data_IF_164182949233
#
_entry.id   IF_164182949233
#
_cell.length_a   1.000
_cell.length_b   1.000
_cell.length_c   1.000
_cell.angle_alpha   90.00
_cell.angle_beta   90.00
_cell.angle_gamma   90.00
#
_symmetry.space_group_name_H-M   'P 1'
#
loop_
_entity.id
_entity.type
_entity.pdbx_description
1 polymer ?
#
# COMPACT_ATOMS: atom_id res chain seq x y z
N UNK A 1 7.33 -37.72 -10.03
CA UNK A 1 6.50 -36.67 -10.03
C UNK A 1 7.14 -35.13 -9.65
N UNK A 2 7.28 -34.34 -10.89
CA UNK A 2 8.27 -33.09 -10.42
C UNK A 2 8.34 -32.06 -9.68
N UNK A 3 8.87 -31.77 -8.40
CA UNK A 3 8.75 -30.68 -7.98
C UNK A 3 9.87 -29.39 -7.91
N UNK A 4 8.49 -28.78 -8.75
CA UNK A 4 9.40 -27.27 -9.45
C UNK A 4 9.91 -26.83 -8.18
N UNK A 5 11.22 -26.72 -7.77
CA UNK A 5 11.66 -25.74 -6.64
C UNK A 5 11.93 -24.44 -7.45
N UNK A 6 10.75 -23.28 -6.94
CA UNK A 6 10.92 -22.03 -7.23
C UNK A 6 12.02 -21.46 -6.27
N UNK A 7 13.09 -20.84 -6.98
CA UNK A 7 14.41 -20.39 -6.17
C UNK A 7 14.18 -19.33 -5.15
N UNK A 8 14.67 -19.00 -4.45
CA UNK A 8 14.52 -17.96 -3.27
C UNK A 8 14.32 -16.44 -4.14
N UNK A 9 13.02 -15.75 -3.23
CA UNK A 9 12.62 -14.34 -3.16
C UNK A 9 12.37 -14.38 -1.57
N UNK A 10 13.31 -12.78 -1.36
CA UNK A 10 12.41 -12.74 0.10
C UNK A 10 11.19 -12.57 0.13
N UNK A 11 10.36 -13.34 1.03
CA UNK A 11 9.11 -13.06 0.96
C UNK A 11 8.62 -11.44 1.53
N UNK A 12 8.02 -10.49 0.09
CA UNK A 12 7.77 -9.16 0.76
C UNK A 12 6.66 -9.71 1.69
N UNK A 13 6.56 -9.27 3.09
CA UNK A 13 5.15 -9.48 3.54
C UNK A 13 4.12 -8.88 3.10
N UNK A 14 3.07 -10.12 2.87
CA UNK A 14 1.84 -9.58 2.19
C UNK A 14 0.77 -9.01 3.85
N UNK A 15 0.10 -8.66 3.59
CA UNK A 15 -0.88 -7.76 4.67
C UNK A 15 -2.61 -7.56 3.91
N UNK A 16 -3.44 -8.09 4.44
CA UNK A 16 -4.24 -8.72 3.89
C UNK A 16 -5.53 -8.23 5.13
N UNK A 17 -7.38 -7.57 4.37
CA UNK A 17 -7.93 -7.13 5.35
C UNK A 17 -9.41 -7.60 4.42
N UNK A 18 -10.51 -7.31 4.92
CA UNK A 18 -11.81 -7.93 4.52
C UNK A 18 -12.48 -6.72 4.91
N UNK A 19 -13.21 -5.82 3.72
CA UNK A 19 -14.22 -5.50 3.96
C UNK A 19 -15.36 -5.75 3.73
N UNK A 20 -16.83 -5.44 3.95
CA UNK A 20 -18.41 -5.18 3.42
C UNK A 20 -18.41 -3.89 2.94
N UNK A 21 -18.96 -3.61 1.70
CA UNK A 21 -19.22 -2.61 0.66
C UNK A 21 -20.27 -2.97 0.35
N UNK A 22 -21.21 -1.37 0.06
CA UNK A 22 -22.22 -0.98 -1.22
C UNK A 22 -21.83 -1.34 -2.19
N UNK A 23 -22.42 -0.91 -3.62
CA UNK A 23 -21.95 -0.58 -4.73
C UNK A 23 -21.15 0.33 -4.31
N UNK A 24 -21.36 1.75 -4.06
CA UNK A 24 -20.85 2.96 -4.02
C UNK A 24 -19.26 2.30 -3.65
N UNK A 25 -19.45 2.34 -2.55
CA UNK A 25 -17.62 1.44 -1.66
C UNK A 25 -16.71 0.77 -2.50
N UNK A 26 -17.35 0.11 -3.23
CA UNK A 26 -16.96 -0.81 -4.23
C UNK A 26 -15.99 -0.19 -5.40
N UNK A 27 -17.08 0.61 -5.64
CA UNK A 27 -16.61 1.63 -6.97
C UNK A 27 -14.98 2.76 -6.35
N UNK A 28 -15.91 2.90 -5.61
CA UNK A 28 -14.61 3.90 -4.49
C UNK A 28 -13.08 2.68 -4.18
N UNK A 29 -13.33 1.73 -3.53
CA UNK A 29 -12.16 0.72 -3.40
C UNK A 29 -11.24 0.44 -4.75
N UNK A 30 -12.18 0.13 -6.03
CA UNK A 30 -11.44 -0.08 -7.15
C UNK A 30 -10.70 1.52 -7.72
N UNK A 31 -11.21 2.59 -7.30
CA UNK A 31 -10.88 3.76 -7.59
C UNK A 31 -8.71 3.55 -7.02
N UNK A 32 -7.85 3.92 -7.94
CA UNK A 32 -7.06 4.33 -7.50
C UNK A 32 -6.77 4.89 -6.73
N UNK A 33 -5.92 5.18 -5.43
CA UNK A 33 -5.52 5.60 -4.78
C UNK A 33 -4.69 6.94 -4.90
N UNK A 34 -5.15 8.40 -4.31
CA UNK A 34 -4.38 9.58 -4.30
C UNK A 34 -4.26 10.29 -3.27
N UNK A 35 -3.71 9.41 -1.89
CA UNK A 35 -3.69 10.10 -0.91
C UNK A 35 -2.40 10.09 -0.82
N UNK A 36 -1.70 9.17 0.45
CA UNK A 36 -0.26 9.11 0.65
C UNK A 36 0.64 9.05 -0.66
N UNK A 37 0.15 8.18 -1.19
CA UNK A 37 0.41 8.01 -2.35
C UNK A 37 -0.09 7.82 -3.96
N UNK A 38 0.52 8.02 -4.89
CA UNK A 38 -0.34 7.81 -5.87
C UNK A 38 -0.06 6.29 -6.43
N UNK A 39 -1.61 5.59 -6.95
CA UNK A 39 -1.49 4.23 -7.41
C UNK A 39 -1.99 5.12 -8.60
N UNK A 40 -1.55 3.42 -9.31
CA UNK A 40 -2.18 3.27 -10.78
C UNK A 40 -2.61 2.09 -11.07
N UNK A 41 -3.63 1.92 -11.98
CA UNK A 41 -4.21 0.75 -12.11
C UNK A 41 -3.64 -0.37 -13.11
N UNK A 42 -2.81 -1.22 -13.00
CA UNK A 42 -2.33 -2.15 -13.69
C UNK A 42 -2.48 -3.30 -13.99
N UNK A 43 -4.03 -3.59 -14.53
CA UNK A 43 -4.76 -4.77 -14.90
C UNK A 43 -5.95 -4.60 -14.25
N UNK A 44 -6.78 -5.42 -13.80
CA UNK A 44 -8.07 -5.51 -13.40
C UNK A 44 -7.81 -5.76 -11.84
N UNK A 45 -8.20 -5.08 -11.12
CA UNK A 45 -8.39 -4.88 -9.62
C UNK A 45 -6.99 -5.40 -8.81
N UNK A 46 -6.05 -4.32 -9.93
CA UNK A 46 -4.50 -4.39 -9.34
C UNK A 46 -4.20 -3.38 -9.56
N UNK A 47 -3.16 -2.66 -8.74
CA UNK A 47 -2.94 -1.44 -8.55
C UNK A 47 -1.35 -1.14 -7.85
N UNK A 48 -0.75 -0.58 -8.74
CA UNK A 48 1.16 -0.02 -8.25
C UNK A 48 1.25 1.68 -7.91
N UNK A 49 2.00 1.42 -7.03
CA UNK A 49 2.82 2.73 -6.71
C UNK A 49 3.66 3.52 -7.63
N UNK A 50 3.47 4.69 -8.34
CA UNK A 50 3.55 5.59 -9.41
C UNK A 50 4.57 6.33 -8.33
N UNK A 51 4.15 6.75 -7.32
CA UNK A 51 4.78 7.80 -6.26
C UNK A 51 4.52 7.87 -4.94
N UNK A 52 5.21 7.83 -4.03
CA UNK A 52 5.60 6.88 -2.70
C UNK A 52 6.44 6.92 -2.28
N UNK A 53 6.77 6.37 -0.66
CA UNK A 53 8.13 6.38 -0.14
C UNK A 53 8.15 4.91 -0.12
N UNK A 54 7.93 4.46 -0.92
CA UNK A 54 7.93 2.59 -1.24
C UNK A 54 9.05 1.94 -2.42
N UNK A 55 9.69 1.36 -1.96
CA UNK A 55 10.73 0.56 -2.94
C UNK A 55 9.87 -0.16 -4.12
N UNK A 56 9.05 -1.02 -3.26
CA UNK A 56 8.19 -1.99 -4.16
C UNK A 56 6.70 -1.97 -3.28
N UNK A 57 5.08 -1.63 -3.90
CA UNK A 57 3.76 -1.59 -3.56
C UNK A 57 3.08 -2.04 -4.65
N UNK A 58 2.45 -3.19 -4.20
CA UNK A 58 1.19 -3.97 -5.44
C UNK A 58 0.05 -3.77 -3.92
N UNK A 59 -1.08 -3.42 -4.77
CA UNK A 59 -2.35 -4.00 -4.38
C UNK A 59 -3.29 -4.84 -5.26
N UNK A 60 -3.80 -5.57 -4.16
CA UNK A 60 -4.95 -6.06 -5.11
C UNK A 60 -6.30 -6.49 -4.68
N UNK A 61 -6.96 -6.58 -5.42
CA UNK A 61 -8.62 -6.55 -4.77
C UNK A 61 -9.07 -8.22 -5.41
N UNK A 62 -9.82 -8.58 -4.20
CA UNK A 62 -10.40 -9.74 -4.60
C UNK A 62 -11.39 -9.64 -4.36
N UNK A 63 -12.95 -9.26 -5.45
CA UNK A 63 -14.29 -9.10 -4.58
C UNK A 63 -15.14 -10.40 -4.90
N UNK A 64 -15.95 -10.54 -4.35
CA UNK A 64 -16.97 -11.63 -3.93
C UNK A 64 -18.26 -10.83 -4.05
N UNK A 65 -18.97 -10.75 -5.30
CA UNK A 65 -20.11 -10.62 -5.53
C UNK A 65 -21.43 -10.52 -4.78
N UNK A 66 -22.31 -9.59 -4.28
CA UNK A 66 -23.30 -9.84 -3.74
C UNK A 66 -24.51 -8.83 -4.15
N UNK A 67 -25.87 -9.23 -3.76
CA UNK A 67 -27.17 -8.37 -4.33
C UNK A 67 -27.20 -7.33 -4.00
N UNK A 68 -26.42 -6.55 -2.87
CA UNK A 68 -26.83 -5.42 -2.34
C UNK A 68 -25.24 -5.26 -1.09
N UNK A 69 -24.39 -5.75 -1.06
CA UNK A 69 -23.22 -5.95 -0.50
C UNK A 69 -22.27 -6.84 -1.03
N UNK A 70 -20.78 -6.27 -1.24
CA UNK A 70 -19.82 -6.93 -1.76
C UNK A 70 -18.50 -6.87 -0.25
N UNK A 71 -17.95 -8.28 -0.72
CA UNK A 71 -17.31 -8.64 0.04
C UNK A 71 -15.86 -8.60 -0.47
N UNK A 72 -14.97 -7.30 0.50
CA UNK A 72 -13.93 -7.41 -0.73
C UNK A 72 -12.87 -7.52 0.33
N UNK A 73 -11.88 -8.48 -0.70
CA UNK A 73 -10.17 -8.48 0.47
C UNK A 73 -9.84 -7.87 -0.51
N UNK A 74 -8.70 -7.07 0.47
CA UNK A 74 -7.77 -6.11 -0.02
C UNK A 74 -6.53 -6.99 0.38
N UNK A 75 -5.92 -6.87 -0.39
CA UNK A 75 -4.06 -7.72 -0.30
C UNK A 75 -3.01 -6.50 -0.79
N UNK A 76 -2.40 -6.04 0.18
CA UNK A 76 -0.85 -5.24 0.00
C UNK A 76 0.75 -6.08 0.42
N UNK A 77 0.62 -5.80 -0.71
CA UNK A 77 2.84 -6.45 -0.61
C UNK A 77 3.04 -4.88 -0.78
N UNK A 78 4.01 -4.90 0.53
CA UNK A 78 4.97 -3.71 0.44
C UNK A 78 6.18 -3.58 0.82
N UNK A 79 7.33 -2.40 0.02
CA UNK A 79 8.49 -2.27 0.67
C UNK A 79 9.06 -1.06 0.86
N UNK A 80 9.57 -0.25 2.24
CA UNK A 80 9.22 1.04 2.60
C UNK A 80 11.31 0.99 1.79
N UNK A 81 11.03 2.60 1.32
CA UNK A 81 12.42 2.73 0.80
C UNK A 81 12.98 3.20 1.83
N UNK A 82 12.88 3.14 2.97
CA UNK A 82 13.41 4.25 4.30
C UNK A 82 14.27 3.12 4.69
N UNK A 83 15.79 3.17 5.07
CA UNK A 83 16.51 1.77 5.17
C UNK A 83 16.52 1.59 6.91
N UNK A 84 16.61 3.15 7.99
CA UNK A 84 17.26 2.76 8.70
C UNK A 84 15.56 2.99 10.09
N UNK A 85 14.77 3.66 9.76
CA UNK A 85 13.55 3.70 10.34
C UNK A 85 12.70 3.21 9.88
N UNK A 86 12.47 1.94 9.49
CA UNK A 86 11.58 1.10 9.61
C UNK A 86 11.08 0.63 10.16
N UNK A 87 10.82 0.62 11.49
CA UNK A 87 9.75 -0.07 12.50
C UNK A 87 9.10 1.25 12.91
N UNK A 88 9.39 2.68 13.09
CA UNK A 88 8.69 3.56 13.55
C UNK A 88 7.78 3.99 12.31
N UNK A 89 8.14 4.07 11.19
CA UNK A 89 7.60 3.90 10.51
C UNK A 89 6.39 3.22 9.50
N UNK A 90 6.47 1.95 9.81
CA UNK A 90 5.41 0.69 9.92
C UNK A 90 4.65 0.99 10.56
N UNK A 91 4.62 1.32 12.31
CA UNK A 91 3.50 1.59 12.57
C UNK A 91 2.70 2.63 12.23
N UNK A 92 3.40 4.01 11.94
CA UNK A 92 2.41 4.77 11.12
C UNK A 92 2.16 4.79 10.11
N UNK A 93 2.53 4.32 9.07
CA UNK A 93 1.71 3.74 7.80
C UNK A 93 0.96 2.43 8.14
N UNK A 94 1.13 1.84 9.19
CA UNK A 94 0.01 0.66 9.18
C UNK A 94 -1.56 1.35 9.32
N UNK A 95 -1.31 2.15 10.23
CA UNK A 95 -2.11 3.05 11.06
C UNK A 95 -2.74 3.67 10.42
N UNK A 96 -2.48 4.47 8.79
CA UNK A 96 -3.24 5.36 7.66
C UNK A 96 -3.57 4.16 6.56
N UNK A 97 -2.85 3.59 6.39
CA UNK A 97 -2.88 2.42 5.28
C UNK A 97 -4.93 1.95 5.73
N UNK A 98 -4.90 1.40 7.09
CA UNK A 98 -5.95 1.59 7.12
C UNK A 98 -7.31 2.04 7.45
N UNK A 99 -6.65 3.65 7.04
CA UNK A 99 -7.44 4.44 7.26
C UNK A 99 -7.25 5.27 5.78
N UNK A 100 -8.09 5.28 4.97
CA UNK A 100 -8.03 6.59 3.81
C UNK A 100 -8.17 7.78 4.38
N UNK A 101 -7.42 8.49 4.86
CA UNK A 101 -6.95 9.92 5.33
C UNK A 101 -5.81 10.09 5.65
N UNK A 102 -5.52 11.68 4.78
CA UNK A 102 -4.32 12.33 5.16
C UNK A 102 -3.84 12.82 6.59
N UNK A 103 -2.72 11.95 7.37
CA UNK A 103 -2.79 12.58 8.94
C UNK A 103 -2.30 14.13 9.09
N UNK A 104 -2.70 14.72 9.73
CA UNK A 104 -2.43 16.13 10.17
C UNK A 104 -0.88 16.53 10.17
N UNK A 105 0.08 15.26 10.51
CA UNK A 105 1.47 15.42 10.34
C UNK A 105 1.91 15.66 9.06
N UNK A 106 1.82 15.07 8.05
CA UNK A 106 1.68 14.63 6.79
C UNK A 106 2.38 16.02 6.14
N UNK A 107 3.33 16.19 5.68
CA UNK A 107 3.89 17.52 4.67
C UNK A 107 2.55 17.65 3.07
N UNK A 108 2.45 18.85 3.06
CA UNK A 108 1.53 19.32 2.04
C UNK A 108 1.87 18.80 1.37
N UNK A 109 3.20 18.40 0.52
CA UNK A 109 3.22 18.18 -0.44
C UNK A 109 4.28 16.73 -0.65
N UNK A 110 3.24 15.76 -1.48
CA UNK A 110 3.35 14.29 -1.55
C UNK A 110 5.04 13.90 -0.94
N UNK A 111 5.09 13.03 -0.31
CA UNK A 111 6.55 12.26 0.45
C UNK A 111 6.97 11.54 -1.00
N UNK A 112 7.82 11.92 -1.93
CA UNK A 112 8.36 11.33 -3.15
C UNK A 112 9.73 10.21 -2.15
N UNK A 113 9.90 9.63 -2.76
CA UNK A 113 11.11 8.48 -2.21
C UNK A 113 11.87 9.03 -2.17
N UNK A 114 12.60 10.05 -2.61
CA UNK A 114 13.79 11.02 -2.77
C UNK A 114 13.67 11.82 -1.63
N UNK A 115 12.82 12.56 -1.36
CA UNK A 115 12.46 13.31 -0.14
C UNK A 115 12.45 12.03 1.48
N UNK A 116 11.89 11.20 1.20
CA UNK A 116 12.04 10.10 2.51
C UNK A 116 13.17 9.73 2.44
N UNK A 117 14.11 9.69 1.62
CA UNK A 117 15.65 9.72 1.88
C UNK A 117 16.15 10.52 2.14
N UNK A 118 16.15 11.59 2.33
CA UNK A 118 16.63 12.72 2.75
C UNK A 118 15.87 13.33 3.78
N UNK A 119 14.70 12.94 4.46
CA UNK A 119 14.07 13.37 5.42
C UNK A 119 15.12 12.30 6.40
N UNK A 120 15.61 10.66 5.78
CA UNK A 120 16.12 9.69 6.71
C UNK A 120 17.11 9.80 7.16
N UNK A 121 18.22 10.96 6.19
CA UNK A 121 19.41 11.18 6.12
C UNK A 121 19.33 12.33 6.84
N UNK A 122 18.56 13.24 7.34
CA UNK A 122 18.54 14.47 8.31
C UNK A 122 17.90 13.69 9.49
N UNK A 123 17.59 13.05 9.49
CA UNK A 123 17.07 12.38 10.98
C UNK A 123 18.31 11.63 11.44
N UNK A 124 18.86 11.18 10.92
CA UNK A 124 20.61 10.66 11.27
C UNK A 124 21.43 11.41 11.65
N UNK A 125 21.79 12.74 11.28
CA UNK A 125 22.51 13.47 11.78
C UNK A 125 21.88 15.01 13.20
N UNK A 126 20.79 14.79 13.21
CA UNK A 126 19.98 15.55 14.32
C UNK A 126 20.66 15.07 15.68
#
# INVERSE_FOLDING_TARGET
MLRTRLKGGSSIPRVSHTVIVDNAGLIELRSPRDDLMKEQLEGQDRFVCVHGPFEHYERTLVVSEGENEHQVTESFVFRLAIPFWRPLFNLFFRRSLLKRNIPWWAPPNRLDARAAKILSLLAAIQ
#
